data_IF_318031826972
#
_entry.id   IF_318031826972
#
_cell.length_a   1.000
_cell.length_b   1.000
_cell.length_c   1.000
_cell.angle_alpha   90.00
_cell.angle_beta   90.00
_cell.angle_gamma   90.00
#
_symmetry.space_group_name_H-M   'P 1'
#
loop_
_entity.id
_entity.type
_entity.pdbx_description
1 polymer ?
#
# COMPACT_ATOMS: atom_id res chain seq x y z
N UNK A 1 0.44 -41.51 -15.44
CA UNK A 1 0.22 -40.70 -14.80
C UNK A 1 1.37 -39.66 -15.31
N UNK A 2 1.28 -39.05 -15.78
CA UNK A 2 2.40 -37.78 -16.83
C UNK A 2 2.43 -36.56 -15.53
N UNK A 3 3.19 -36.87 -14.79
CA UNK A 3 4.08 -35.30 -14.21
C UNK A 3 4.00 -34.11 -14.92
N UNK A 4 3.17 -33.37 -15.55
CA UNK A 4 3.53 -31.98 -15.63
C UNK A 4 3.91 -31.44 -14.47
N UNK A 5 5.69 -31.47 -14.82
CA UNK A 5 5.96 -30.38 -14.59
C UNK A 5 6.16 -29.24 -15.21
N UNK A 6 5.02 -28.08 -14.76
CA UNK A 6 4.99 -26.93 -15.05
C UNK A 6 6.62 -26.18 -15.25
N UNK A 7 7.24 -26.38 -16.37
CA UNK A 7 8.14 -25.18 -16.04
C UNK A 7 7.99 -23.65 -15.96
N UNK A 8 8.64 -23.25 -14.68
CA UNK A 8 8.21 -21.78 -14.30
C UNK A 8 9.71 -20.72 -14.67
N UNK A 9 8.65 -20.58 -16.54
CA UNK A 9 9.14 -19.97 -17.56
C UNK A 9 9.07 -18.25 -16.66
N UNK A 10 10.17 -17.59 -16.48
CA UNK A 10 10.52 -15.82 -16.26
C UNK A 10 9.44 -15.18 -17.30
N UNK A 11 8.82 -14.59 -17.03
CA UNK A 11 8.21 -13.66 -18.36
C UNK A 11 9.06 -12.33 -18.21
N UNK A 12 9.47 -12.10 -19.14
CA UNK A 12 10.28 -10.66 -19.75
C UNK A 12 9.77 -9.75 -21.08
N UNK A 13 10.12 -8.70 -21.20
CA UNK A 13 9.64 -8.03 -22.34
C UNK A 13 10.07 -6.41 -22.20
N UNK A 14 10.74 -6.12 -23.42
CA UNK A 14 11.21 -4.77 -23.05
C UNK A 14 10.29 -3.60 -23.32
N UNK A 15 9.48 -3.66 -21.76
CA UNK A 15 8.47 -2.39 -22.05
C UNK A 15 9.33 -1.04 -21.84
N UNK A 16 8.43 -0.03 -22.42
CA UNK A 16 8.48 1.12 -21.53
C UNK A 16 7.37 1.96 -21.06
N UNK A 17 8.10 2.51 -19.57
CA UNK A 17 6.66 2.89 -19.32
C UNK A 17 7.58 4.22 -18.81
N UNK A 18 6.74 5.08 -19.78
CA UNK A 18 6.86 6.51 -19.63
C UNK A 18 6.55 8.00 -18.45
N UNK A 19 5.23 6.90 -18.05
CA UNK A 19 5.20 8.20 -16.71
C UNK A 19 4.79 6.78 -15.94
N UNK A 20 5.73 6.98 -14.76
CA UNK A 20 4.97 6.37 -13.51
C UNK A 20 4.48 7.90 -12.75
N UNK A 21 3.83 7.53 -11.79
CA UNK A 21 2.91 8.59 -10.82
C UNK A 21 3.79 8.75 -9.68
N UNK A 22 3.61 9.85 -8.94
CA UNK A 22 4.42 10.07 -7.64
C UNK A 22 4.45 9.51 -6.82
N UNK A 23 5.68 9.50 -5.67
CA UNK A 23 6.17 9.05 -4.71
C UNK A 23 4.53 8.64 -3.66
N UNK A 24 4.14 6.99 -2.88
CA UNK A 24 3.56 7.16 -2.42
C UNK A 24 3.82 7.54 -0.79
N UNK A 25 4.00 8.61 -0.55
CA UNK A 25 4.66 9.54 0.88
C UNK A 25 3.77 9.59 1.85
N UNK A 26 2.31 9.73 1.15
CA UNK A 26 1.33 10.25 1.72
C UNK A 26 0.96 11.47 2.31
N UNK A 27 2.01 12.22 1.70
CA UNK A 27 2.15 13.89 2.51
C UNK A 27 2.46 14.98 1.56
N UNK A 28 1.50 14.76 0.30
CA UNK A 28 1.45 15.30 -0.81
C UNK A 28 0.72 17.02 -0.45
N UNK A 29 1.68 17.95 -0.69
CA UNK A 29 0.22 19.13 -0.45
C UNK A 29 -0.69 19.32 -1.34
N UNK A 30 -2.32 19.60 -0.73
CA UNK A 30 -2.96 19.21 -1.48
C UNK A 30 -3.60 20.96 -2.03
N UNK A 31 -4.06 21.61 -2.79
CA UNK A 31 -5.01 21.96 -3.83
C UNK A 31 -5.75 23.36 -2.17
N UNK A 32 -4.96 24.41 -2.16
CA UNK A 32 -5.90 25.09 -1.57
C UNK A 32 -7.00 25.83 -1.97
N UNK A 33 -7.61 26.41 -1.21
CA UNK A 33 -9.56 26.85 -1.48
C UNK A 33 -9.38 28.37 -0.87
N UNK A 34 -10.07 29.15 -1.37
CA UNK A 34 -10.36 30.36 -0.88
C UNK A 34 -11.84 29.84 0.01
N UNK A 35 -12.68 29.37 -0.53
CA UNK A 35 -14.18 29.03 0.57
C UNK A 35 -14.38 26.86 0.46
N UNK A 36 -14.90 26.79 1.06
CA UNK A 36 -15.66 25.72 1.30
C UNK A 36 -17.05 25.02 1.06
N UNK A 37 -17.23 24.35 0.52
CA UNK A 37 -18.94 23.93 -0.14
C UNK A 37 -19.95 24.49 1.29
N UNK A 38 -19.20 23.59 2.83
CA UNK A 38 -20.24 23.65 3.78
C UNK A 38 -19.39 24.98 4.63
N UNK A 39 -19.52 25.64 5.28
CA UNK A 39 -18.77 26.85 6.33
C UNK A 39 -19.44 26.39 7.65
N UNK A 40 -19.61 25.16 8.18
CA UNK A 40 -20.26 24.63 9.19
C UNK A 40 -19.08 24.03 9.74
N UNK A 41 -18.17 23.90 10.56
CA UNK A 41 -17.28 23.10 11.28
C UNK A 41 -17.43 22.18 11.78
N UNK A 42 -18.57 22.38 12.70
CA UNK A 42 -19.36 21.36 13.77
C UNK A 42 -19.78 20.11 13.14
N UNK A 43 -20.04 19.48 11.72
CA UNK A 43 -19.93 18.71 11.30
C UNK A 43 -19.13 17.47 10.83
N UNK A 44 -17.57 18.15 11.17
CA UNK A 44 -16.36 16.80 11.30
C UNK A 44 -16.52 16.55 13.11
N UNK A 45 -17.11 17.36 13.99
CA UNK A 45 -17.13 16.82 15.08
C UNK A 45 -18.19 15.95 15.59
N UNK A 46 -19.28 16.32 14.92
CA UNK A 46 -20.54 15.66 15.07
C UNK A 46 -20.39 14.55 14.39
N UNK A 47 -19.83 13.89 13.23
CA UNK A 47 -19.80 13.11 12.71
C UNK A 47 -19.42 11.46 13.46
N UNK A 48 -20.47 10.65 13.13
CA UNK A 48 -20.45 9.76 13.95
C UNK A 48 -20.74 8.08 12.30
N UNK A 49 -19.95 7.37 13.21
CA UNK A 49 -19.95 5.47 12.24
C UNK A 49 -20.64 4.78 12.75
N UNK A 50 -20.67 3.77 12.32
CA UNK A 50 -21.39 2.33 13.29
C UNK A 50 -19.94 2.21 13.79
N UNK A 51 -19.63 1.30 14.79
CA UNK A 51 -18.67 0.22 15.36
C UNK A 51 -17.80 -0.44 14.31
N UNK A 52 -16.40 -0.12 14.21
CA UNK A 52 -15.28 -0.76 13.56
C UNK A 52 -15.33 -2.09 13.89
N UNK A 53 -15.90 -3.54 13.83
CA UNK A 53 -15.36 -4.28 15.15
C UNK A 53 -14.38 -5.39 14.14
N UNK A 54 -12.72 -5.39 14.99
CA UNK A 54 -12.02 -5.80 14.51
C UNK A 54 -11.53 -7.39 13.89
N UNK A 55 -12.67 -7.85 14.60
CA UNK A 55 -12.17 -9.54 15.02
C UNK A 55 -13.78 -9.75 14.83
N UNK A 56 -13.88 -10.74 14.44
CA UNK A 56 -15.29 -11.65 14.62
C UNK A 56 -14.69 -13.09 14.54
N UNK A 57 -14.82 -13.79 15.62
CA UNK A 57 -14.56 -15.38 15.83
C UNK A 57 -12.95 -15.25 15.43
N UNK A 58 -12.59 -16.39 14.69
CA UNK A 58 -11.11 -16.55 14.46
C UNK A 58 -10.22 -15.49 13.18
N UNK A 59 -11.38 -14.57 12.61
CA UNK A 59 -11.52 -13.72 11.39
C UNK A 59 -11.31 -14.46 10.03
N UNK A 60 -11.33 -15.42 9.83
CA UNK A 60 -11.55 -16.61 8.63
C UNK A 60 -12.30 -16.03 7.61
N UNK A 61 -11.19 -15.98 6.17
CA UNK A 61 -11.90 -15.42 5.04
C UNK A 61 -11.08 -16.27 4.36
N UNK A 62 -11.91 -17.02 3.13
CA UNK A 62 -11.85 -17.47 2.23
C UNK A 62 -10.25 -16.48 1.41
N UNK A 63 -11.11 -15.36 1.12
CA UNK A 63 -10.29 -14.37 0.23
C UNK A 63 -8.99 -14.04 1.00
N UNK A 64 -8.78 -14.39 1.89
CA UNK A 64 -7.35 -13.36 3.06
C UNK A 64 -6.81 -12.27 2.65
N UNK A 65 -8.17 -11.65 2.98
CA UNK A 65 -8.15 -9.80 2.56
C UNK A 65 -6.92 -9.74 3.63
N UNK A 66 -6.46 -9.57 4.63
CA UNK A 66 -5.55 -9.09 5.46
C UNK A 66 -4.29 -9.28 4.85
N UNK A 67 -3.62 -10.27 4.86
CA UNK A 67 -2.64 -10.88 4.38
C UNK A 67 -2.35 -10.13 3.21
N UNK A 68 -3.32 -10.34 2.08
CA UNK A 68 -3.21 -10.32 0.82
C UNK A 68 -2.91 -8.46 0.24
N UNK A 69 -4.03 -7.64 0.94
CA UNK A 69 -4.10 -6.40 0.58
C UNK A 69 -2.69 -5.68 1.47
N UNK A 70 -2.30 -6.32 2.47
CA UNK A 70 -1.17 -6.15 3.22
C UNK A 70 -0.08 -6.18 2.25
N UNK A 71 0.14 -7.31 1.88
CA UNK A 71 1.40 -7.66 0.72
C UNK A 71 0.99 -7.07 -0.60
N UNK A 72 0.30 -6.83 -0.98
CA UNK A 72 -0.20 -5.63 -2.52
C UNK A 72 0.47 -4.62 -2.06
N UNK A 73 0.16 -3.81 -0.77
CA UNK A 73 1.03 -2.71 -0.23
C UNK A 73 2.44 -2.45 -0.29
N UNK A 74 2.67 -3.72 0.53
CA UNK A 74 3.88 -3.92 0.33
C UNK A 74 4.55 -3.78 -0.36
N UNK A 75 4.66 -4.63 -1.22
CA UNK A 75 5.09 -4.23 -3.06
C UNK A 75 5.07 -3.60 -3.46
N UNK A 76 4.51 -2.23 -4.03
CA UNK A 76 4.61 -1.52 -4.50
C UNK A 76 5.47 -0.64 -3.21
N UNK A 77 5.40 -0.64 -2.14
CA UNK A 77 6.11 0.46 -0.62
C UNK A 77 7.26 -0.29 -1.52
N UNK A 78 7.64 -1.34 -1.32
CA UNK A 78 9.40 -1.99 -1.79
C UNK A 78 9.61 -1.93 -3.29
N UNK A 79 9.01 -1.25 -3.69
CA UNK A 79 9.28 -0.78 -5.53
C UNK A 79 9.48 1.00 -5.15
N UNK A 80 8.69 0.98 -4.93
CA UNK A 80 9.12 2.57 -4.69
C UNK A 80 10.33 3.00 -4.00
N UNK A 81 10.78 2.28 -2.45
CA UNK A 81 12.21 2.31 -2.25
C UNK A 81 12.96 1.62 -2.45
N UNK A 82 13.15 1.14 -3.45
CA UNK A 82 14.39 0.33 -3.71
C UNK A 82 14.57 -0.80 -3.26
N UNK A 83 13.92 -1.70 -2.41
CA UNK A 83 13.74 -2.88 -1.44
C UNK A 83 14.24 -1.83 0.14
N UNK A 84 14.58 -0.56 -0.11
CA UNK A 84 15.44 -0.05 1.10
C UNK A 84 17.19 0.19 1.05
N UNK A 85 16.91 -0.52 -0.26
CA UNK A 85 18.99 -0.66 -0.43
C UNK A 85 19.76 1.05 -0.21
N UNK A 86 20.37 1.00 -0.10
CA UNK A 86 21.17 2.24 0.43
C UNK A 86 20.79 3.34 1.63
N UNK A 87 19.88 2.85 2.26
CA UNK A 87 19.45 3.69 3.14
C UNK A 87 20.18 3.27 4.72
N UNK A 88 20.30 2.60 4.95
CA UNK A 88 20.86 1.57 6.03
C UNK A 88 22.57 1.94 5.65
N UNK A 89 23.46 2.26 6.08
CA UNK A 89 24.39 2.58 6.23
C UNK A 89 25.31 1.48 7.25
N UNK A 90 26.37 0.97 6.61
CA UNK A 90 27.52 0.08 7.42
C UNK A 90 27.54 0.39 8.81
N UNK A 91 27.95 1.68 8.70
CA UNK A 91 28.36 2.21 9.98
C UNK A 91 27.34 2.66 11.35
N UNK A 92 25.87 1.52 11.14
CA UNK A 92 24.81 1.69 11.85
C UNK A 92 24.78 0.48 12.79
N UNK A 93 25.70 -0.49 11.97
CA UNK A 93 25.87 -1.73 12.96
C UNK A 93 26.59 -1.55 14.22
N UNK A 94 27.39 -0.96 14.47
CA UNK A 94 28.74 -1.48 15.25
C UNK A 94 28.46 0.34 16.69
N UNK A 95 27.14 0.17 17.11
CA UNK A 95 27.10 0.70 18.59
C UNK A 95 26.47 0.20 19.41
#
# INVERSE_FOLDING_TARGET
MLRRTVFSRMKYANLELTTRGEFPHGMKEPGFVRKLDKNIPWYFSTYRSMYHWPVVGDNWSDLNEADKHHDLHMFYTLAWWKLGEGIFDADDEDR
#
